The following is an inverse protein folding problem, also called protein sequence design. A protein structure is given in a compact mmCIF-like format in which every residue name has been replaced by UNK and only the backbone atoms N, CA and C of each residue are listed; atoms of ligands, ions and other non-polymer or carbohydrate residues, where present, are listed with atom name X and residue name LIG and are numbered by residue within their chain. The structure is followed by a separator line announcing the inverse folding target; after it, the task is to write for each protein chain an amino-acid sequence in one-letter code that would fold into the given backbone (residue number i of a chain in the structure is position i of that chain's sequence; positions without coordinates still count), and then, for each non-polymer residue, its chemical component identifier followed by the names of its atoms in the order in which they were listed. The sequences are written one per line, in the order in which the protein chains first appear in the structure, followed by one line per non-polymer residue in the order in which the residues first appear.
data_IF_931697698300
#
_entry.id   IF_931697698300
#
_cell.length_a   1.000
_cell.length_b   1.000
_cell.length_c   1.000
_cell.angle_alpha   90.00
_cell.angle_beta   90.00
_cell.angle_gamma   90.00
#
_symmetry.space_group_name_H-M   'P 1'
#
loop_
_entity.id
_entity.type
_entity.pdbx_description
1 polymer ?
#
# COMPACT_ATOMS: atom_id res chain seq x y z
N UNK A 1 -0.41 -17.81 11.86
CA UNK A 1 -0.77 -16.89 11.09
C UNK A 1 -1.78 -16.29 10.99
N UNK A 2 -3.15 -15.76 11.56
CA UNK A 2 -3.99 -15.45 11.50
C UNK A 2 -4.48 -14.97 10.47
N UNK A 3 -4.40 -15.32 8.96
CA UNK A 3 -5.01 -14.34 8.09
C UNK A 3 -6.24 -14.68 8.51
N UNK A 4 -7.04 -13.08 8.94
CA UNK A 4 -8.24 -13.08 9.43
C UNK A 4 -8.87 -13.09 7.91
N UNK A 5 -10.02 -13.05 7.75
CA UNK A 5 -10.73 -13.16 6.39
C UNK A 5 -11.04 -11.83 6.51
N UNK A 6 -10.64 -10.89 6.49
CA UNK A 6 -11.20 -9.73 6.32
C UNK A 6 -12.02 -9.54 4.90
N UNK A 7 -13.33 -9.07 5.10
CA UNK A 7 -13.91 -8.90 4.15
C UNK A 7 -13.70 -7.70 2.96
N UNK A 8 -13.66 -7.87 2.02
CA UNK A 8 -13.62 -6.56 1.20
C UNK A 8 -14.21 -5.28 1.68
N UNK A 9 -14.89 -5.08 2.47
CA UNK A 9 -15.55 -3.95 2.91
C UNK A 9 -14.61 -3.61 4.10
N UNK A 10 -13.87 -4.14 4.91
CA UNK A 10 -13.34 -3.88 6.04
C UNK A 10 -11.40 -3.44 5.48
N UNK A 11 -11.30 -4.14 4.34
CA UNK A 11 -9.92 -4.22 3.58
C UNK A 11 -10.33 -2.80 3.26
N UNK A 12 -11.06 -2.38 1.97
CA UNK A 12 -11.56 -1.04 2.01
C UNK A 12 -11.49 -0.16 2.94
N UNK A 13 -12.30 -0.30 4.23
CA UNK A 13 -12.01 0.62 5.14
C UNK A 13 -10.59 0.91 5.46
N UNK A 14 -9.66 -0.08 5.58
CA UNK A 14 -8.53 0.20 6.15
C UNK A 14 -7.42 0.46 4.82
N UNK A 15 -8.25 0.81 3.62
CA UNK A 15 -7.12 1.44 2.10
C UNK A 15 -6.45 2.36 2.64
N UNK A 16 -6.76 4.00 3.72
CA UNK A 16 -6.07 4.87 3.86
C UNK A 16 -5.10 5.02 4.74
N UNK A 17 -5.37 3.33 5.57
CA UNK A 17 -4.35 3.22 6.34
C UNK A 17 -3.25 2.35 5.59
N UNK A 18 -3.72 1.79 5.11
CA UNK A 18 -2.40 0.82 4.07
C UNK A 18 -1.67 1.94 3.25
N UNK A 19 -1.92 2.62 2.95
CA UNK A 19 -1.77 4.35 2.01
C UNK A 19 -0.62 4.74 2.89
N UNK A 20 -1.26 5.42 3.88
CA UNK A 20 -0.09 5.60 4.87
C UNK A 20 0.92 5.49 5.81
N UNK A 21 0.54 3.75 5.78
CA UNK A 21 1.70 2.98 6.61
C UNK A 21 2.92 2.63 4.81
N UNK A 22 2.82 2.46 3.86
CA UNK A 22 3.21 2.59 2.54
C UNK A 22 4.17 3.63 2.50
N UNK A 23 3.53 4.98 2.84
CA UNK A 23 4.35 5.92 2.93
C UNK A 23 5.30 6.21 3.66
N UNK A 24 5.32 5.66 4.93
CA UNK A 24 5.80 6.11 6.30
C UNK A 24 6.91 4.56 6.38
N UNK A 25 6.75 3.71 5.46
CA UNK A 25 7.76 2.62 5.47
C UNK A 25 8.87 3.38 4.10
N UNK A 26 8.19 4.12 3.07
CA UNK A 26 8.99 4.29 2.61
C UNK A 26 10.05 5.61 3.06
N UNK A 27 9.45 6.55 3.88
CA UNK A 27 10.37 7.47 4.18
C UNK A 27 10.98 7.25 5.86
N UNK A 28 10.97 6.07 5.83
CA UNK A 28 11.67 4.96 6.78
C UNK A 28 13.38 4.82 6.01
N UNK A 29 13.68 4.84 4.67
CA UNK A 29 14.19 4.08 3.44
C UNK A 29 14.09 2.44 3.56
N UNK A 30 12.72 2.02 3.68
CA UNK A 30 13.08 0.48 3.79
C UNK A 30 13.32 -0.01 2.22
N UNK A 31 13.59 -1.52 2.36
CA UNK A 31 13.55 -1.72 0.80
C UNK A 31 12.30 -2.45 0.40
N UNK A 32 11.74 -2.36 -0.89
CA UNK A 32 10.76 -2.69 -1.59
C UNK A 32 10.38 -4.13 -0.91
N UNK A 33 11.37 -5.17 -1.43
CA UNK A 33 11.35 -6.74 -0.90
C UNK A 33 10.81 -6.66 0.89
N UNK A 34 11.36 -5.85 1.72
CA UNK A 34 10.74 -5.77 2.89
C UNK A 34 9.30 -5.38 3.07
N UNK A 35 8.92 -3.99 2.23
CA UNK A 35 7.58 -3.61 1.82
C UNK A 35 7.03 -4.81 1.72
N UNK A 36 6.99 -5.37 0.73
CA UNK A 36 6.26 -6.21 -0.18
C UNK A 36 6.24 -7.72 0.93
N UNK A 37 6.61 -8.17 1.99
CA UNK A 37 6.77 -8.99 3.40
C UNK A 37 5.42 -8.17 4.08
N UNK A 38 5.16 -7.26 4.25
CA UNK A 38 3.83 -6.37 5.41
C UNK A 38 2.78 -7.06 4.98
N UNK A 39 2.09 -7.12 5.88
CA UNK A 39 0.79 -7.26 5.97
C UNK A 39 0.07 -6.45 4.90
N UNK A 40 0.46 -5.09 4.90
CA UNK A 40 -0.35 -3.88 4.26
C UNK A 40 0.11 -3.91 2.76
N UNK A 41 1.11 -4.56 2.22
CA UNK A 41 1.19 -4.95 0.85
C UNK A 41 0.30 -5.96 0.40
N UNK A 42 0.39 -7.11 0.92
CA UNK A 42 -0.96 -8.10 0.79
C UNK A 42 -2.37 -7.60 0.98
N UNK A 43 -2.92 -6.70 1.73
CA UNK A 43 -4.26 -6.50 1.63
C UNK A 43 -4.71 -5.45 0.24
N UNK A 44 -3.18 -4.69 -0.04
CA UNK A 44 -3.53 -3.73 -1.38
C UNK A 44 -3.59 -4.47 -2.51
N UNK A 45 -2.65 -6.01 -2.40
CA UNK A 45 -2.74 -6.93 -3.12
C UNK A 45 -4.03 -7.46 -4.06
N UNK A 46 -4.66 -7.62 -2.50
CA UNK A 46 -5.99 -8.12 -2.25
C UNK A 46 -6.90 -7.19 -3.09
N UNK A 47 -6.87 -6.01 -2.52
CA UNK A 47 -7.80 -5.51 -3.00
C UNK A 47 -8.26 -5.05 -4.04
N UNK A 48 -7.00 -4.99 -5.26
CA UNK A 48 -6.57 -4.69 -6.47
C UNK A 48 -6.62 -5.95 -7.08
N UNK A 49 -6.68 -7.19 -6.70
CA UNK A 49 -7.03 -8.71 -7.19
C UNK A 49 -8.45 -8.67 -7.20
N UNK A 50 -9.46 -8.51 -5.98
CA UNK A 50 -10.45 -8.11 -6.21
C UNK A 50 -11.30 -7.09 -6.98
N UNK A 51 -10.56 -5.77 -6.93
CA UNK A 51 -11.37 -4.55 -7.56
C UNK A 51 -9.96 -3.89 -8.22
N UNK A 52 -9.70 -4.69 -9.39
CA UNK A 52 -8.88 -3.70 -10.36
C UNK A 52 -9.08 -2.53 -10.73
N UNK A 53 -10.44 -2.68 -10.83
CA UNK A 53 -10.83 -1.07 -11.67
C UNK A 53 -10.73 0.04 -10.85
N UNK A 54 -10.77 -0.37 -9.60
CA UNK A 54 -10.82 0.91 -8.41
C UNK A 54 -9.88 0.89 -7.52
N UNK A 55 -8.89 0.01 -7.73
CA UNK A 55 -7.64 -0.01 -6.64
C UNK A 55 -6.23 -0.03 -7.27
N UNK A 56 -5.61 0.44 -7.54
CA UNK A 56 -4.14 0.22 -7.99
C UNK A 56 -3.51 -0.83 -7.59
N UNK A 57 -2.64 -1.81 -8.25
CA UNK A 57 -1.19 -1.92 -7.70
C UNK A 57 -0.45 -1.89 -6.68
N UNK A 58 -0.21 -2.30 -5.19
CA UNK A 58 0.68 -1.60 -4.94
C UNK A 58 2.25 -1.57 -4.76
N UNK A 59 2.83 -1.96 -6.47
CA UNK A 59 3.70 -1.29 -6.79
C UNK A 59 3.78 0.00 -7.27
N UNK A 60 2.64 0.30 -8.22
CA UNK A 60 1.98 1.10 -8.56
C UNK A 60 2.17 2.09 -7.80
N UNK A 61 1.56 1.95 -6.73
CA UNK A 61 1.19 3.05 -5.63
C UNK A 61 2.47 3.41 -4.86
N UNK A 62 3.60 2.41 -4.68
CA UNK A 62 4.80 2.85 -3.98
C UNK A 62 5.56 3.41 -4.65
N UNK A 63 6.03 3.36 -6.18
CA UNK A 63 6.12 4.25 -7.51
C UNK A 63 6.04 5.52 -7.05
N UNK A 64 4.63 5.68 -7.25
CA UNK A 64 3.87 7.30 -6.76
C UNK A 64 4.53 8.15 -5.78
N UNK A 65 3.89 7.20 -4.55
CA UNK A 65 4.39 7.89 -3.55
C UNK A 65 6.16 7.95 -3.24
N UNK A 66 6.71 7.13 -3.79
CA UNK A 66 8.17 7.39 -3.37
C UNK A 66 8.64 8.40 -4.65
N UNK A 67 8.23 8.66 -5.79
CA UNK A 67 8.35 9.92 -6.78
C UNK A 67 8.00 11.38 -5.96
N UNK A 68 6.64 10.98 -5.33
CA UNK A 68 6.05 12.12 -4.35
C UNK A 68 7.12 12.68 -3.17
N UNK A 69 7.70 11.93 -2.43
CA UNK A 69 8.71 12.04 -1.61
C UNK A 69 10.19 12.17 -2.43
N UNK A 70 10.22 11.69 -3.52
CA UNK A 70 11.33 12.65 -3.53
C UNK A 70 11.45 13.51 -4.51
N UNK A 71 10.25 14.41 -4.87
CA UNK A 71 9.89 15.59 -5.26
C UNK A 71 9.74 16.29 -4.55
N UNK A 72 10.37 17.31 -4.11
CA UNK A 72 10.07 18.18 -2.82
C UNK A 72 9.10 18.81 -3.71
N UNK A 73 7.71 18.69 -3.43
CA UNK A 73 6.79 20.02 -3.89
C UNK A 73 7.50 21.51 -3.51
N UNK A 74 7.85 22.07 -4.80
CA UNK A 74 7.84 23.62 -4.97
C UNK A 74 6.49 24.13 -4.73
N UNK A 75 6.60 24.76 -2.92
CA UNK A 75 5.43 25.36 -2.64
C UNK A 75 5.11 26.34 -3.51
#
# INVERSE_FOLDING_TARGET
MAQAKLTIGELEAGYPLYCKALRRLLKEGREVKDIEKTVCWGHLETLNRCLPGRYKAPSYLMALIRRDLEQPTPR
#
